data_IF_125723201452
#
_entry.id   IF_125723201452
#
_cell.length_a   1.000
_cell.length_b   1.000
_cell.length_c   1.000
_cell.angle_alpha   90.00
_cell.angle_beta   90.00
_cell.angle_gamma   90.00
#
_symmetry.space_group_name_H-M   'P 1'
#
loop_
_entity.id
_entity.type
_entity.pdbx_description
1 polymer ?
#
# COMPACT_ATOMS: atom_id res chain seq x y z
N UNK A 1 10.11 11.12 6.61
CA UNK A 1 9.05 11.09 5.17
C UNK A 1 9.78 10.14 4.61
N UNK A 2 8.61 8.75 4.42
CA UNK A 2 9.23 8.12 3.35
C UNK A 2 9.09 8.59 1.45
N UNK A 3 9.88 7.88 0.33
CA UNK A 3 9.49 7.89 -0.39
C UNK A 3 8.47 7.20 -1.25
N UNK A 4 7.65 7.26 -1.84
CA UNK A 4 6.73 6.30 -2.16
C UNK A 4 7.63 6.10 -4.00
N UNK A 5 7.61 4.62 -4.31
CA UNK A 5 7.84 4.10 -5.59
C UNK A 5 6.92 2.60 -6.56
N UNK A 6 6.03 3.56 -7.00
CA UNK A 6 5.32 2.27 -7.85
C UNK A 6 5.92 1.84 -8.70
N UNK A 7 5.59 0.81 -9.40
CA UNK A 7 5.64 0.16 -10.87
C UNK A 7 5.07 0.20 -11.63
N UNK A 8 5.73 0.80 -13.58
CA UNK A 8 4.20 0.02 -14.33
C UNK A 8 2.87 -0.33 -13.58
N UNK A 9 3.32 -1.92 -13.52
CA UNK A 9 2.49 -2.93 -13.35
C UNK A 9 1.49 -2.47 -12.05
N UNK A 10 1.89 -1.44 -11.15
CA UNK A 10 1.14 -1.13 -10.25
C UNK A 10 0.47 0.55 -10.67
N UNK A 11 1.25 1.20 -11.77
CA UNK A 11 0.41 2.14 -11.79
C UNK A 11 -0.65 1.86 -12.72
N UNK A 12 -0.71 1.00 -13.38
CA UNK A 12 -1.63 0.37 -14.57
C UNK A 12 -2.45 -0.34 -13.20
N UNK A 13 -2.85 -1.10 -12.75
CA UNK A 13 -3.76 -1.12 -11.24
C UNK A 13 -4.55 0.05 -10.64
N UNK A 14 -3.93 0.82 -10.46
CA UNK A 14 -4.18 2.15 -9.67
C UNK A 14 -4.90 2.79 -10.94
N UNK A 15 -4.78 3.30 -11.63
CA UNK A 15 -5.95 3.76 -13.46
C UNK A 15 -7.03 2.68 -13.78
N UNK A 16 -7.40 1.32 -13.18
CA UNK A 16 -7.78 0.35 -13.36
C UNK A 16 -9.56 0.79 -11.89
N UNK A 17 -8.67 1.11 -10.99
CA UNK A 17 -9.76 1.23 -9.79
C UNK A 17 -10.82 2.13 -9.74
N UNK A 18 -11.98 1.85 -9.41
CA UNK A 18 -13.34 2.85 -9.20
C UNK A 18 -12.87 4.22 -8.79
N UNK A 19 -13.82 5.56 -8.88
CA UNK A 19 -13.48 6.29 -9.02
C UNK A 19 -13.65 6.82 -7.16
N UNK A 20 -14.22 6.11 -6.81
CA UNK A 20 -15.29 5.94 -5.58
C UNK A 20 -14.12 5.50 -4.47
N UNK A 21 -13.18 4.95 -4.58
CA UNK A 21 -12.06 3.99 -3.76
C UNK A 21 -10.75 5.31 -4.23
N UNK A 22 -10.75 6.14 -4.87
CA UNK A 22 -9.29 6.45 -5.28
C UNK A 22 -9.27 7.52 -4.49
N UNK A 23 -10.40 8.09 -3.18
CA UNK A 23 -9.69 8.85 -2.21
C UNK A 23 -9.36 8.22 -0.81
N UNK A 24 -9.50 6.53 -0.54
CA UNK A 24 -9.06 5.66 0.17
C UNK A 24 -8.27 5.61 0.05
N UNK A 25 -7.21 5.27 -1.40
CA UNK A 25 -5.90 4.97 -1.97
C UNK A 25 -5.04 5.78 -1.52
N UNK A 26 -5.84 7.01 -1.89
CA UNK A 26 -4.71 8.35 -1.83
C UNK A 26 -4.77 8.77 -0.14
N UNK A 27 -5.14 8.14 0.79
CA UNK A 27 -5.21 8.65 2.38
C UNK A 27 -4.17 7.13 2.69
N UNK A 28 -4.06 6.13 1.79
CA UNK A 28 -2.76 5.44 2.36
C UNK A 28 -1.89 5.47 1.87
N UNK A 29 -1.32 5.97 0.60
CA UNK A 29 -0.51 6.64 0.31
C UNK A 29 0.02 7.71 1.14
N UNK A 30 -0.70 8.83 1.58
CA UNK A 30 -0.57 10.09 2.18
C UNK A 30 0.07 9.35 4.08
N UNK A 31 -0.77 8.19 4.39
CA UNK A 31 -0.40 7.13 5.32
C UNK A 31 1.13 6.48 4.93
N UNK A 32 1.81 5.93 4.26
CA UNK A 32 2.49 5.35 3.75
C UNK A 32 4.26 6.47 3.61
N UNK A 33 3.66 7.70 3.43
CA UNK A 33 4.58 8.61 3.46
C UNK A 33 5.20 8.92 4.97
N UNK A 34 4.21 8.64 5.49
CA UNK A 34 4.19 9.31 7.24
C UNK A 34 4.54 7.82 8.34
N UNK A 35 4.33 6.87 8.09
CA UNK A 35 4.07 5.87 9.07
C UNK A 35 3.70 4.39 8.94
N UNK A 36 4.46 3.51 7.45
CA UNK A 36 4.39 2.49 6.82
C UNK A 36 4.51 1.31 7.58
N UNK A 37 5.05 1.61 8.87
CA UNK A 37 5.39 0.48 9.88
C UNK A 37 3.94 -0.09 10.43
N UNK A 38 3.11 1.04 10.34
CA UNK A 38 1.84 0.75 10.66
C UNK A 38 0.87 0.18 9.97
N UNK A 39 1.05 -0.59 8.85
CA UNK A 39 0.19 -1.70 8.39
C UNK A 39 0.07 -3.14 9.13
N UNK A 40 -0.09 -4.13 8.36
CA UNK A 40 -0.65 -5.41 8.56
C UNK A 40 1.04 -6.30 8.22
N UNK A 41 1.66 -7.34 9.28
CA UNK A 41 2.46 -7.93 8.03
C UNK A 41 1.58 -8.96 7.58
N UNK A 42 2.35 -9.50 6.35
CA UNK A 42 1.35 -10.47 5.65
C UNK A 42 1.99 -11.99 6.08
N UNK A 43 3.05 -11.57 7.13
CA UNK A 43 3.09 -12.86 7.26
C UNK A 43 2.98 -12.80 8.95
N UNK A 44 1.72 -13.38 9.88
CA UNK A 44 1.68 -13.68 10.87
C UNK A 44 2.81 -13.94 12.03
N UNK A 45 3.48 -15.13 11.09
CA UNK A 45 4.81 -15.40 12.17
C UNK A 45 5.92 -14.28 12.17
N UNK A 46 6.14 -13.49 11.55
CA UNK A 46 7.30 -12.53 11.16
C UNK A 46 6.41 -11.02 11.46
N UNK A 47 5.84 -10.45 12.43
CA UNK A 47 5.19 -9.08 12.65
C UNK A 47 6.22 -7.90 12.14
N UNK A 48 7.54 -8.18 12.11
CA UNK A 48 8.29 -7.62 12.15
C UNK A 48 9.49 -7.34 10.16
N UNK A 49 8.44 -8.08 9.72
CA UNK A 49 9.09 -8.35 7.92
C UNK A 49 8.52 -7.02 7.24
N UNK A 50 8.94 -6.64 6.19
CA UNK A 50 9.29 -5.15 5.83
C UNK A 50 8.17 -5.47 4.88
N UNK A 51 7.60 -6.72 4.50
CA UNK A 51 6.69 -6.76 3.11
C UNK A 51 5.36 -6.48 4.54
N UNK A 52 4.23 -5.49 3.83
CA UNK A 52 2.94 -5.45 4.54
C UNK A 52 1.97 -5.10 3.68
N UNK A 53 0.85 -5.18 4.09
CA UNK A 53 -0.54 -4.51 3.61
C UNK A 53 -1.31 -3.47 4.38
N UNK A 54 -2.04 -2.69 3.73
CA UNK A 54 -3.03 -1.89 4.14
C UNK A 54 -4.36 -1.43 3.22
N UNK A 55 -5.19 -1.98 4.22
CA UNK A 55 -6.70 -2.35 3.55
C UNK A 55 -7.31 -0.93 3.46
N UNK A 56 -7.88 -0.58 2.46
CA UNK A 56 -8.70 0.50 2.01
C UNK A 56 -10.15 0.79 1.27
N UNK A 57 -10.89 1.80 1.35
CA UNK A 57 -12.26 1.72 0.27
C UNK A 57 -13.13 1.52 1.23
N UNK A 58 -14.56 1.17 0.79
CA UNK A 58 -15.81 0.60 1.48
C UNK A 58 -15.90 -0.95 1.95
N UNK A 59 -15.84 -1.17 3.12
CA UNK A 59 -15.59 -2.59 3.91
C UNK A 59 -14.34 -3.11 3.53
N UNK A 60 -13.52 -2.40 3.51
CA UNK A 60 -11.30 -2.66 3.04
C UNK A 60 -11.87 -3.71 1.89
N UNK A 61 -12.71 -3.30 1.15
CA UNK A 61 -11.89 -4.40 -0.35
C UNK A 61 -11.18 -3.87 -1.37
N UNK A 62 -10.50 -2.84 -1.24
CA UNK A 62 -8.99 -2.54 -1.80
C UNK A 62 -7.91 -2.90 -0.63
N UNK A 63 -7.14 -3.62 -1.42
CA UNK A 63 -5.84 -3.71 -0.04
C UNK A 63 -4.46 -3.39 -1.03
N UNK A 64 -3.76 -2.54 -0.21
CA UNK A 64 -2.25 -2.03 -1.06
C UNK A 64 -0.89 -2.88 -0.65
N UNK A 65 -0.17 -3.72 -1.16
CA UNK A 65 0.76 -4.34 -0.48
C UNK A 65 1.86 -3.80 -0.97
N UNK A 66 2.80 -3.82 -0.01
CA UNK A 66 4.24 -2.90 -0.30
C UNK A 66 5.27 -3.54 0.53
N UNK A 67 6.73 -3.23 0.06
CA UNK A 67 7.65 -3.40 1.01
C UNK A 67 8.21 -2.15 1.40
N UNK A 68 8.71 -1.59 3.05
CA UNK A 68 9.65 -1.12 3.61
C UNK A 68 11.15 -1.43 3.20
N UNK A 69 12.11 -0.26 2.83
CA UNK A 69 13.12 -0.32 2.57
C UNK A 69 13.84 0.85 3.67
N UNK A 70 14.02 0.79 4.81
CA UNK A 70 13.92 1.78 5.95
C UNK A 70 15.29 2.27 5.54
N UNK A 71 16.32 1.67 5.28
CA UNK A 71 17.68 2.01 5.28
C UNK A 71 17.73 3.20 4.31
N UNK A 72 16.77 3.61 2.80
CA UNK A 72 16.26 4.01 1.95
C UNK A 72 15.77 5.50 2.00
N UNK A 73 14.72 5.07 3.65
CA UNK A 73 13.24 5.72 3.52
C UNK A 73 12.66 5.33 2.36
N UNK A 74 12.17 4.66 1.50
CA UNK A 74 11.44 4.36 0.96
C UNK A 74 10.67 2.86 1.03
N UNK A 75 9.37 3.16 0.41
CA UNK A 75 8.00 2.15 0.16
C UNK A 75 8.09 1.72 -1.24
N UNK A 76 8.33 0.79 -1.58
CA UNK A 76 7.82 0.25 -3.00
C UNK A 76 6.06 -0.22 -2.99
N UNK A 77 5.51 0.19 -3.68
CA UNK A 77 4.16 -0.80 -3.98
C UNK A 77 4.53 -1.37 -4.24
N UNK A 78 3.60 -3.01 -4.32
CA UNK A 78 4.02 -4.18 -4.99
C UNK A 78 3.04 -4.36 -5.60
N UNK A 79 1.60 -4.44 -5.21
CA UNK A 79 0.56 -4.67 -6.03
C UNK A 79 -0.72 -3.57 -4.87
N UNK A 80 -1.78 -3.47 -6.12
CA UNK A 80 -3.01 -2.76 -6.14
C UNK A 80 -3.93 -3.64 -6.20
N UNK A 81 -4.61 -4.30 -5.38
CA UNK A 81 -6.03 -4.80 -5.64
C UNK A 81 -7.30 -4.50 -5.20
N UNK A 82 -8.65 -4.38 -6.21
CA UNK A 82 -10.09 -4.37 -5.53
C UNK A 82 -10.94 -5.29 -5.89
N UNK A 83 -11.69 -5.62 -5.12
CA UNK A 83 -12.57 -6.95 -5.27
C UNK A 83 -13.62 -6.58 -5.22
N UNK A 84 -14.26 -5.50 -5.56
CA UNK A 84 -15.40 -4.95 -6.21
C UNK A 84 -15.58 -5.16 -7.77
#
# INVERSE_FOLDING_TARGET
>A
MYELRSSDHVDDQVTHLPREVLVGFAEVRAVLEVAPWSGESIHDASPHAPVRSWAFGPDGRGVVYYLIQERLRLVDLLDVLWTG
#
